data_IF_940501412919
#
_entry.id   IF_940501412919
#
_cell.length_a   1.000
_cell.length_b   1.000
_cell.length_c   1.000
_cell.angle_alpha   90.00
_cell.angle_beta   90.00
_cell.angle_gamma   90.00
#
_symmetry.space_group_name_H-M   'P 1'
#
loop_
_entity.id
_entity.type
_entity.pdbx_description
1 polymer ?
#
# COMPACT_ATOMS: atom_id res chain seq x y z
N UNK A 1 -14.75 -2.10 -16.55
CA UNK A 1 -15.01 -0.75 -15.81
C UNK A 1 -14.79 -1.29 -13.80
N UNK A 2 -15.24 -1.88 -13.73
CA UNK A 2 -16.14 -3.19 -12.40
C UNK A 2 -14.48 -2.88 -11.75
N UNK A 3 -13.25 -4.18 -12.38
CA UNK A 3 -11.86 -4.03 -11.72
C UNK A 3 -11.10 -2.96 -11.83
N UNK A 4 -11.32 -1.43 -12.59
CA UNK A 4 -10.68 -0.68 -12.24
C UNK A 4 -11.41 0.15 -11.18
N UNK A 5 -12.69 0.33 -10.66
CA UNK A 5 -12.82 1.26 -9.64
C UNK A 5 -12.69 -0.21 -8.22
N UNK A 6 -12.45 -1.51 -8.07
CA UNK A 6 -11.88 -2.03 -7.38
C UNK A 6 -10.47 -1.67 -7.27
N UNK A 7 -9.81 -1.92 -8.22
CA UNK A 7 -8.31 -1.63 -8.31
C UNK A 7 -8.28 0.52 -6.89
N UNK A 8 -8.85 0.87 -7.51
CA UNK A 8 -8.70 2.24 -7.35
C UNK A 8 -9.27 2.16 -5.80
N UNK A 9 -10.49 1.68 -5.53
CA UNK A 9 -10.47 1.20 -4.20
C UNK A 9 -9.41 1.15 -3.17
N UNK A 10 -8.58 -0.10 -3.34
CA UNK A 10 -8.20 -0.80 -2.95
C UNK A 10 -6.71 -0.13 -2.54
N UNK A 11 -6.35 0.62 -3.81
CA UNK A 11 -5.34 1.62 -3.61
C UNK A 11 -5.64 2.61 -2.78
N UNK A 12 -6.61 3.60 -2.70
CA UNK A 12 -6.97 4.21 -1.62
C UNK A 12 -7.04 3.80 -0.40
N UNK A 13 -7.41 2.71 0.27
CA UNK A 13 -6.86 1.57 1.64
C UNK A 13 -5.58 1.58 1.44
N UNK A 14 -4.90 0.89 0.73
CA UNK A 14 -3.52 0.55 0.85
C UNK A 14 -2.99 2.40 1.61
N UNK A 15 -2.92 3.38 0.56
CA UNK A 15 -2.07 4.52 0.89
C UNK A 15 -2.46 4.87 2.37
N UNK A 16 -4.27 4.65 2.56
CA UNK A 16 -4.30 5.48 3.76
C UNK A 16 -3.92 4.53 5.30
N UNK A 17 -3.29 3.69 4.64
CA UNK A 17 -3.04 2.63 5.90
C UNK A 17 -1.07 2.64 6.20
N UNK A 18 -0.48 2.77 4.58
CA UNK A 18 0.87 3.32 4.49
C UNK A 18 0.96 4.75 5.20
N UNK A 19 0.11 5.48 5.14
CA UNK A 19 0.37 7.05 5.63
C UNK A 19 -0.06 7.02 7.11
N UNK A 20 -0.94 6.25 7.75
CA UNK A 20 -1.03 5.94 9.03
C UNK A 20 0.05 5.37 9.77
N UNK A 21 0.53 4.20 9.41
CA UNK A 21 1.66 3.45 10.00
C UNK A 21 2.96 4.34 10.08
N UNK A 22 3.31 4.79 8.77
CA UNK A 22 4.19 6.42 8.91
C UNK A 22 3.98 7.24 9.71
N UNK A 23 3.03 7.55 10.01
CA UNK A 23 2.44 8.55 10.90
C UNK A 23 2.53 8.25 12.31
N UNK A 24 2.59 6.90 12.73
CA UNK A 24 2.51 6.18 14.00
C UNK A 24 4.31 5.93 14.48
N UNK A 25 5.27 5.77 13.50
CA UNK A 25 6.09 5.62 13.11
C UNK A 25 7.00 6.94 13.43
N UNK A 26 6.63 8.15 12.92
CA UNK A 26 7.07 9.33 13.05
C UNK A 26 6.50 9.93 15.01
N UNK A 27 5.72 9.23 15.37
CA UNK A 27 4.82 9.82 16.66
C UNK A 27 5.61 9.18 17.25
N UNK A 28 6.77 8.40 17.09
CA UNK A 28 7.33 7.55 17.91
C UNK A 28 7.24 6.16 18.71
N UNK A 29 5.73 5.77 18.52
CA UNK A 29 4.74 4.64 18.27
C UNK A 29 5.89 3.20 18.88
N UNK A 30 6.82 3.44 18.39
CA UNK A 30 7.98 1.91 18.35
C UNK A 30 8.86 2.41 19.96
N UNK A 31 8.29 1.04 20.90
CA UNK A 31 9.40 0.93 22.02
C UNK A 31 10.90 0.24 21.66
N UNK A 32 10.35 -0.70 20.33
CA UNK A 32 11.40 -1.80 20.45
C UNK A 32 12.32 -2.01 19.06
N UNK A 33 13.16 -1.93 18.90
CA UNK A 33 13.71 -2.42 17.40
C UNK A 33 13.09 -3.69 16.93
N UNK A 34 12.13 -4.22 17.38
CA UNK A 34 11.49 -5.77 16.70
C UNK A 34 10.09 -4.79 16.68
N UNK A 35 9.81 -3.89 17.12
CA UNK A 35 8.24 -3.12 16.77
C UNK A 35 8.72 -2.00 15.12
N UNK A 36 10.10 -1.30 15.71
CA UNK A 36 10.21 -1.11 14.37
C UNK A 36 10.82 -1.71 13.10
N UNK A 37 10.98 -2.71 13.22
CA UNK A 37 11.49 -3.86 11.90
C UNK A 37 10.06 -4.38 11.37
N UNK A 38 9.09 -4.59 12.54
CA UNK A 38 7.39 -5.03 12.22
C UNK A 38 7.46 -4.06 11.33
N UNK A 39 6.99 -2.89 11.90
CA UNK A 39 6.18 -1.54 11.10
C UNK A 39 6.98 -1.09 9.68
N UNK A 40 8.41 -1.31 9.89
CA UNK A 40 8.64 -1.21 8.41
C UNK A 40 8.69 -2.29 7.29
N UNK A 41 8.72 -3.38 8.35
CA UNK A 41 8.18 -4.96 7.17
C UNK A 41 6.77 -4.54 6.15
N UNK A 42 5.53 -4.32 6.85
CA UNK A 42 4.19 -3.92 6.55
C UNK A 42 3.99 -2.75 5.74
N UNK A 43 5.13 -1.14 5.92
CA UNK A 43 4.96 -0.82 4.91
C UNK A 43 6.01 -0.90 4.03
N UNK A 44 6.71 -1.41 3.66
CA UNK A 44 7.65 -2.24 2.53
C UNK A 44 6.51 -3.20 2.02
N UNK A 45 5.70 -4.13 2.47
CA UNK A 45 4.70 -5.66 2.04
C UNK A 45 3.60 -4.19 1.33
N UNK A 46 2.84 -3.58 1.96
CA UNK A 46 1.90 -2.59 1.39
C UNK A 46 2.30 -1.29 0.34
N UNK A 47 3.57 -1.28 0.52
CA UNK A 47 4.11 -0.46 -0.91
C UNK A 47 4.15 -1.34 -2.13
N UNK A 48 4.86 -2.97 -2.22
CA UNK A 48 5.02 -3.75 -2.93
C UNK A 48 3.49 -4.29 -3.68
N UNK A 49 2.54 -4.41 -2.60
CA UNK A 49 1.26 -4.46 -3.31
C UNK A 49 0.65 -3.43 -4.09
N UNK A 50 0.72 -1.94 -3.46
CA UNK A 50 0.31 -1.09 -4.38
C UNK A 50 1.09 -0.78 -5.85
N UNK A 51 2.42 -1.48 -6.22
CA UNK A 51 3.20 -1.44 -6.82
C UNK A 51 2.63 -2.87 -7.87
N UNK A 52 2.60 -3.68 -7.76
CA UNK A 52 1.64 -4.95 -8.06
C UNK A 52 -0.07 -4.41 -8.66
N UNK A 53 -0.42 -3.84 -8.00
CA UNK A 53 -1.42 -2.91 -8.06
C UNK A 53 -1.70 -2.18 -9.59
N UNK A 54 -1.18 -0.89 -9.61
CA UNK A 54 -0.19 -0.27 -10.52
C UNK A 54 0.08 -1.09 -12.01
N UNK A 55 0.74 -2.19 -11.86
CA UNK A 55 1.09 -2.50 -12.97
C UNK A 55 0.04 -3.65 -13.64
N UNK A 56 -1.06 -4.05 -12.50
CA UNK A 56 -1.92 -4.70 -13.21
C UNK A 56 -2.95 -3.96 -14.02
N UNK A 57 -3.14 -2.58 -13.49
CA UNK A 57 -4.26 -1.66 -14.00
C UNK A 57 -3.21 -1.26 -15.37
N UNK A 58 -2.43 -1.28 -15.54
CA UNK A 58 -1.50 -0.93 -16.85
C UNK A 58 -1.79 -1.68 -17.75
N UNK A 59 -1.47 -3.49 -17.42
CA UNK A 59 -2.24 -4.83 -18.25
C UNK A 59 -3.69 -4.43 -18.80
N UNK A 60 -4.74 -4.05 -17.87
CA UNK A 60 -5.81 -4.10 -18.43
C UNK A 60 -6.27 -2.85 -19.05
N UNK A 61 -5.59 -2.14 -18.80
CA UNK A 61 -6.16 0.11 -19.97
C UNK A 61 -4.85 -0.99 -21.24
N UNK A 62 -4.07 -1.76 -21.43
CA UNK A 62 -3.63 -2.28 -22.93
C UNK A 62 -4.76 -3.25 -23.85
N UNK A 63 -5.57 -3.91 -23.03
CA UNK A 63 -6.28 -4.85 -22.98
C UNK A 63 -7.99 -4.61 -23.82
N UNK A 64 -8.04 -3.17 -22.71
CA UNK A 64 -9.11 -2.63 -23.67
C UNK A 64 -9.30 -1.99 -24.46
N UNK A 65 -8.19 -1.33 -25.13
CA UNK A 65 -8.06 -0.62 -26.10
C UNK A 65 -7.72 -1.06 -27.48
#
# INVERSE_FOLDING_TARGET
MDALNLAEYLLKDIRQQKADMTQRLADGAVETIQDYRFMVGQIRGLTQCEEHIKTAMKGIELEDG
#
